data_IF_948254385860
#
_entry.id   IF_948254385860
#
_cell.length_a   1.000
_cell.length_b   1.000
_cell.length_c   1.000
_cell.angle_alpha   90.00
_cell.angle_beta   90.00
_cell.angle_gamma   90.00
#
_symmetry.space_group_name_H-M   'P 1'
#
loop_
_entity.id
_entity.type
_entity.pdbx_description
1 polymer ?
#
# COMPACT_ATOMS: atom_id res chain seq x y z
N UNK A 1 -4.83 -18.49 -18.39
CA UNK A 1 -4.14 -19.45 -17.16
C UNK A 1 -2.92 -19.55 -17.18
N UNK A 2 -1.92 -19.27 -16.46
CA UNK A 2 -0.63 -19.54 -16.19
C UNK A 2 0.20 -20.76 -15.65
N UNK A 3 0.60 -21.07 -16.11
CA UNK A 3 1.71 -22.17 -15.88
C UNK A 3 3.30 -21.91 -15.89
N UNK A 4 3.80 -21.79 -14.56
CA UNK A 4 5.44 -21.17 -14.44
C UNK A 4 5.63 -19.82 -15.16
N UNK A 5 4.93 -19.01 -15.70
CA UNK A 5 5.05 -17.78 -16.38
C UNK A 5 6.23 -17.32 -15.51
N UNK A 6 7.30 -16.73 -16.09
CA UNK A 6 8.06 -15.70 -15.44
C UNK A 6 8.62 -14.32 -16.38
N UNK A 7 8.41 -13.12 -15.91
CA UNK A 7 8.47 -11.87 -16.18
C UNK A 7 9.72 -11.42 -15.75
N UNK A 8 10.89 -10.60 -16.48
CA UNK A 8 11.85 -10.58 -16.43
C UNK A 8 11.53 -8.77 -16.74
N UNK A 9 11.99 -7.22 -16.28
CA UNK A 9 11.90 -6.43 -17.03
C UNK A 9 13.78 -5.82 -16.25
N UNK A 10 14.12 -4.57 -16.16
CA UNK A 10 15.14 -4.16 -15.51
C UNK A 10 15.39 -3.71 -14.21
N UNK A 11 14.28 -3.72 -14.08
CA UNK A 11 13.94 -3.22 -12.30
C UNK A 11 13.02 -3.65 -11.79
N UNK A 12 12.59 -5.13 -12.67
CA UNK A 12 11.58 -5.66 -11.75
C UNK A 12 11.50 -7.30 -12.41
N UNK A 13 10.80 -7.90 -11.29
CA UNK A 13 10.98 -10.00 -11.73
C UNK A 13 9.88 -10.47 -10.96
N UNK A 14 9.22 -10.86 -11.66
CA UNK A 14 8.01 -11.85 -11.35
C UNK A 14 8.44 -12.88 -11.68
N UNK A 15 8.97 -14.26 -10.63
CA UNK A 15 8.99 -15.41 -11.16
C UNK A 15 8.32 -16.53 -10.63
N UNK A 16 7.94 -17.26 -11.70
CA UNK A 16 7.04 -18.83 -11.08
C UNK A 16 5.79 -18.54 -10.88
N UNK A 17 4.74 -17.71 -11.87
CA UNK A 17 3.99 -16.96 -11.86
C UNK A 17 2.52 -18.38 -12.29
N UNK A 18 1.29 -18.87 -11.43
CA UNK A 18 1.15 -19.81 -11.47
C UNK A 18 -0.20 -19.40 -10.93
N UNK A 19 -1.22 -19.88 -12.00
CA UNK A 19 -2.72 -19.94 -11.19
C UNK A 19 -3.44 -19.27 -12.99
N UNK A 20 -4.88 -18.71 -12.22
CA UNK A 20 -5.69 -17.76 -13.26
C UNK A 20 -5.99 -16.46 -12.43
N UNK A 21 -6.54 -15.59 -13.80
CA UNK A 21 -6.55 -14.32 -13.51
C UNK A 21 -8.37 -14.07 -14.26
N UNK A 22 -9.31 -13.79 -13.61
CA UNK A 22 -10.94 -13.77 -13.94
C UNK A 22 -10.64 -12.37 -14.75
N UNK A 23 -11.11 -12.32 -15.81
CA UNK A 23 -11.58 -11.18 -16.93
C UNK A 23 -12.62 -10.49 -16.90
N UNK A 24 -13.73 -9.37 -16.40
CA UNK A 24 -15.11 -9.24 -17.04
C UNK A 24 -15.18 -7.94 -18.00
N UNK A 25 -14.75 -7.48 -19.01
CA UNK A 25 -14.94 -6.46 -19.27
C UNK A 25 -16.06 -6.31 -20.55
N UNK A 26 -16.56 -4.95 -20.18
CA UNK A 26 -17.50 -4.43 -21.52
C UNK A 26 -16.78 -3.27 -22.41
N UNK A 27 -16.69 -3.37 -23.59
CA UNK A 27 -16.01 -1.88 -24.28
C UNK A 27 -16.58 -1.91 -25.26
N UNK A 28 -16.70 -0.53 -25.65
CA UNK A 28 -17.36 0.18 -26.37
C UNK A 28 -16.21 0.56 -27.57
N UNK A 29 -16.09 0.35 -28.31
CA UNK A 29 -15.81 0.56 -29.63
C UNK A 29 -16.15 1.95 -31.21
N UNK A 30 -15.35 2.93 -30.69
CA UNK A 30 -15.98 3.94 -31.59
C UNK A 30 -15.66 3.90 -33.11
N UNK A 31 -16.05 4.71 -33.95
CA UNK A 31 -15.76 4.53 -35.36
C UNK A 31 -14.60 4.97 -35.69
N UNK A 32 -13.41 5.84 -34.95
CA UNK A 32 -12.73 6.83 -34.69
C UNK A 32 -11.24 6.27 -34.27
N UNK A 33 -11.84 4.80 -33.81
CA UNK A 33 -10.56 3.75 -32.99
C UNK A 33 -10.24 3.67 -31.62
N UNK A 34 -11.50 5.03 -31.05
CA UNK A 34 -11.32 4.57 -29.82
C UNK A 34 -11.91 3.81 -28.86
N UNK A 35 -11.35 3.21 -27.63
CA UNK A 35 -12.27 2.01 -26.85
C UNK A 35 -11.99 3.32 -25.71
N UNK A 36 -13.68 2.73 -24.89
CA UNK A 36 -14.16 3.11 -23.39
C UNK A 36 -14.90 1.78 -22.97
N UNK A 37 -15.04 1.89 -21.53
CA UNK A 37 -15.57 0.84 -20.59
C UNK A 37 -17.00 0.90 -21.24
N UNK A 38 -17.91 0.22 -21.14
CA UNK A 38 -19.26 0.21 -21.34
C UNK A 38 -19.83 0.57 -20.07
N UNK A 39 -19.05 0.57 -18.94
CA UNK A 39 -19.85 1.10 -17.46
C UNK A 39 -18.89 1.19 -16.96
N UNK A 40 -18.25 1.67 -15.96
CA UNK A 40 -17.88 2.34 -14.73
C UNK A 40 -18.00 1.77 -13.34
N UNK A 41 -17.58 0.73 -12.73
CA UNK A 41 -17.76 0.66 -11.44
C UNK A 41 -17.36 1.32 -10.63
N UNK A 42 -17.89 1.54 -9.54
CA UNK A 42 -17.30 2.94 -8.42
C UNK A 42 -16.86 2.28 -7.37
N UNK A 43 -15.75 2.17 -7.18
CA UNK A 43 -15.08 1.60 -5.88
C UNK A 43 -15.18 2.71 -4.51
N UNK A 44 -15.90 1.80 -3.01
CA UNK A 44 -15.47 2.35 -2.45
C UNK A 44 -14.70 1.46 -1.14
N UNK A 45 -13.46 1.76 -0.82
CA UNK A 45 -12.59 1.19 0.11
C UNK A 45 -12.87 0.70 1.37
N UNK A 46 -13.74 2.01 2.07
CA UNK A 46 -14.56 1.67 3.37
C UNK A 46 -15.86 1.10 3.20
N UNK A 47 -16.49 1.17 2.18
CA UNK A 47 -17.66 0.13 2.32
C UNK A 47 -17.77 -1.70 3.16
N UNK A 48 -18.04 -1.28 4.45
CA UNK A 48 -18.21 -2.81 5.15
C UNK A 48 -18.92 -3.60 4.46
N UNK A 49 -18.79 -4.33 3.72
CA UNK A 49 -19.36 -5.52 2.91
C UNK A 49 -20.45 -5.35 1.58
N UNK A 50 -19.98 -5.90 0.43
CA UNK A 50 -21.15 -5.78 -0.81
C UNK A 50 -21.24 -7.29 -0.36
N UNK A 51 -21.90 -7.98 -1.60
CA UNK A 51 -22.25 -9.24 -1.62
C UNK A 51 -21.03 -9.75 -2.87
N UNK A 52 -20.69 -8.85 -3.38
CA UNK A 52 -19.49 -9.24 -4.19
C UNK A 52 -17.91 -9.16 -3.43
N UNK A 53 -17.91 -9.10 -1.83
CA UNK A 53 -16.89 -9.02 -1.49
C UNK A 53 -16.96 -10.85 -0.56
N UNK A 54 -18.02 -11.27 -0.60
CA UNK A 54 -18.54 -12.47 0.31
C UNK A 54 -18.53 -13.66 -0.88
N UNK A 55 -19.03 -13.26 -1.92
CA UNK A 55 -18.75 -14.48 -3.33
C UNK A 55 -17.57 -15.45 -3.30
N UNK A 56 -16.71 -14.55 -3.02
CA UNK A 56 -14.97 -15.45 -3.15
C UNK A 56 -15.14 -16.29 -1.84
N UNK A 57 -15.95 -15.94 -0.83
CA UNK A 57 -15.87 -17.37 -0.04
C UNK A 57 -16.51 -18.54 0.24
N UNK A 58 -17.65 -18.25 -0.70
CA UNK A 58 -18.81 -19.11 -1.25
C UNK A 58 -18.53 -19.83 -2.76
N UNK A 59 -17.42 -19.59 -3.48
CA UNK A 59 -17.10 -20.25 -4.61
C UNK A 59 -15.26 -20.80 -4.28
N UNK A 60 -14.93 -21.68 -4.58
CA UNK A 60 -13.61 -22.12 -4.96
C UNK A 60 -13.34 -21.54 -6.05
N UNK A 61 -12.57 -19.97 -5.91
CA UNK A 61 -11.65 -19.37 -6.87
C UNK A 61 -10.45 -19.95 -6.83
N UNK A 62 -9.82 -20.02 -8.03
CA UNK A 62 -8.79 -20.34 -8.28
C UNK A 62 -7.72 -19.03 -7.86
N UNK A 63 -6.75 -19.66 -7.09
CA UNK A 63 -5.55 -18.35 -6.52
C UNK A 63 -4.98 -18.40 -7.64
N UNK A 64 -4.12 -17.09 -7.90
CA UNK A 64 -3.14 -16.75 -8.27
C UNK A 64 -1.78 -17.00 -7.40
N UNK A 65 -0.73 -17.52 -8.17
CA UNK A 65 0.50 -17.91 -7.05
C UNK A 65 1.56 -17.00 -7.97
N UNK A 66 2.27 -16.39 -6.91
CA UNK A 66 3.65 -15.60 -7.65
C UNK A 66 4.52 -16.10 -6.47
N UNK A 67 5.93 -16.72 -6.77
CA UNK A 67 6.84 -17.50 -5.79
C UNK A 67 7.72 -16.26 -5.21
N UNK A 68 7.94 -15.55 -6.49
CA UNK A 68 8.65 -14.04 -5.76
C UNK A 68 8.70 -12.76 -7.10
N UNK A 69 8.62 -11.89 -5.97
CA UNK A 69 8.82 -10.70 -7.01
C UNK A 69 9.68 -9.75 -5.96
N UNK A 70 10.55 -9.54 -7.19
CA UNK A 70 11.71 -8.18 -7.03
C UNK A 70 11.42 -7.07 -7.87
N UNK A 71 11.21 -5.91 -6.76
CA UNK A 71 10.93 -4.70 -7.45
C UNK A 71 12.19 -3.80 -6.93
N UNK A 72 13.17 -3.63 -7.97
CA UNK A 72 14.33 -2.72 -7.13
C UNK A 72 15.26 -3.65 -6.17
N UNK A 73 15.43 -3.14 -5.18
CA UNK A 73 16.04 -3.80 -3.63
C UNK A 73 14.83 -4.29 -2.89
N UNK A 74 13.89 -4.57 -3.54
CA UNK A 74 12.81 -5.35 -2.44
C UNK A 74 12.56 -6.46 -3.16
N UNK A 75 12.34 -7.59 -2.39
CA UNK A 75 12.37 -8.88 -2.75
C UNK A 75 11.02 -9.46 -1.48
N UNK A 76 9.97 -9.61 -2.40
CA UNK A 76 8.69 -10.43 -2.04
C UNK A 76 8.25 -11.64 -2.04
N UNK A 77 7.69 -12.24 -1.93
CA UNK A 77 6.83 -13.52 -2.03
C UNK A 77 7.50 -14.79 -1.15
N UNK A 78 6.56 -16.11 -0.76
CA UNK A 78 5.43 -15.98 -2.14
C UNK A 78 4.60 -14.69 -1.71
N UNK A 79 3.27 -14.63 -2.88
CA UNK A 79 2.36 -14.15 -2.84
C UNK A 79 1.11 -15.02 -3.37
N UNK A 80 0.11 -15.04 -2.57
CA UNK A 80 -0.85 -16.01 -3.19
C UNK A 80 -2.39 -14.50 -3.15
N UNK A 81 -2.99 -14.66 -4.38
CA UNK A 81 -4.24 -13.91 -4.45
C UNK A 81 -5.19 -14.41 -4.99
N UNK A 82 -6.56 -13.92 -5.02
CA UNK A 82 -7.96 -13.74 -5.74
C UNK A 82 -7.86 -12.75 -6.43
N UNK A 83 -7.82 -12.71 -8.04
CA UNK A 83 -6.98 -11.65 -9.08
C UNK A 83 -8.45 -11.49 -9.70
N UNK A 84 -9.62 -11.00 -9.74
CA UNK A 84 -10.76 -10.51 -10.23
C UNK A 84 -10.10 -9.11 -10.82
N UNK A 85 -10.74 -8.99 -12.23
CA UNK A 85 -10.52 -7.57 -13.19
C UNK A 85 -12.05 -7.50 -13.50
N UNK A 86 -12.66 -6.42 -13.35
CA UNK A 86 -13.88 -5.78 -13.72
C UNK A 86 -14.23 -4.93 -14.26
N UNK A 87 -14.01 -4.39 -15.53
CA UNK A 87 -14.27 -3.31 -15.93
C UNK A 87 -12.94 -2.51 -15.54
N UNK A 88 -13.29 -0.93 -15.35
CA UNK A 88 -12.18 -0.19 -14.56
C UNK A 88 -11.56 -1.10 -13.16
N UNK A 89 -11.43 -1.82 -12.71
CA UNK A 89 -11.43 -2.55 -11.69
C UNK A 89 -10.70 -3.88 -11.48
N UNK A 90 -9.09 -3.50 -11.03
CA UNK A 90 -8.54 -4.86 -10.71
C UNK A 90 -8.52 -4.93 -9.44
N UNK A 91 -8.81 -6.31 -8.46
CA UNK A 91 -8.44 -6.32 -7.33
C UNK A 91 -7.67 -7.63 -7.11
N UNK A 92 -6.97 -7.46 -5.88
CA UNK A 92 -6.31 -8.87 -5.35
C UNK A 92 -7.29 -8.55 -4.02
N UNK A 93 -8.27 -9.67 -3.99
CA UNK A 93 -8.95 -10.27 -3.06
C UNK A 93 -8.22 -11.17 -1.90
N UNK A 94 -8.37 -11.31 -0.98
CA UNK A 94 -7.67 -11.91 -0.07
C UNK A 94 -6.27 -12.46 -0.12
N UNK A 95 -5.52 -11.05 -0.66
CA UNK A 95 -3.83 -11.69 -1.23
C UNK A 95 -2.87 -12.27 0.73
N UNK A 96 -2.35 -13.08 0.33
CA UNK A 96 -1.28 -12.96 1.36
C UNK A 96 0.20 -13.44 1.13
N UNK A 97 1.12 -12.48 1.53
CA UNK A 97 2.26 -12.34 0.88
C UNK A 97 3.48 -12.34 2.26
N UNK A 98 4.56 -12.90 2.13
CA UNK A 98 5.99 -12.50 2.64
C UNK A 98 6.46 -11.15 2.11
N UNK A 99 6.60 -10.60 3.06
CA UNK A 99 7.69 -9.09 3.19
C UNK A 99 8.86 -8.62 4.14
N UNK A 100 10.03 -9.01 4.00
CA UNK A 100 10.91 -8.19 5.02
C UNK A 100 11.01 -9.02 5.98
N UNK A 101 10.98 -10.38 5.66
CA UNK A 101 10.70 -11.22 7.17
C UNK A 101 9.73 -11.64 7.51
N UNK A 102 8.58 -10.79 7.33
CA UNK A 102 6.70 -10.78 8.20
C UNK A 102 5.95 -11.49 6.95
N UNK A 103 4.84 -11.12 7.41
CA UNK A 103 3.69 -11.19 6.60
C UNK A 103 2.78 -10.18 6.36
N UNK A 104 2.13 -10.17 5.09
CA UNK A 104 1.43 -9.21 4.95
C UNK A 104 -0.11 -9.32 3.95
N UNK A 105 -1.16 -9.73 4.86
CA UNK A 105 -2.10 -10.20 4.13
C UNK A 105 -3.45 -8.81 4.49
N UNK A 106 -4.05 -9.02 2.83
CA UNK A 106 -5.09 -8.26 2.89
C UNK A 106 -6.13 -8.10 1.39
N UNK A 107 -6.52 -6.70 1.17
CA UNK A 107 -6.64 -6.75 0.17
C UNK A 107 -6.40 -5.67 -0.69
N UNK A 108 -6.42 -5.26 -1.59
CA UNK A 108 -6.01 -4.59 -2.52
C UNK A 108 -6.67 -4.07 -3.69
N UNK A 109 -7.18 -3.05 -4.70
CA UNK A 109 -7.68 -2.87 -5.10
C UNK A 109 -7.24 -1.45 -6.41
N UNK A 110 -6.87 -1.60 -7.43
CA UNK A 110 -6.42 -0.63 -8.45
C UNK A 110 -7.67 -0.26 -9.36
N UNK A 111 -8.18 1.10 -9.35
CA UNK A 111 -9.32 1.72 -9.82
C UNK A 111 -8.87 2.66 -11.20
N UNK A 112 -9.00 1.80 -12.15
CA UNK A 112 -8.24 2.47 -13.70
C UNK A 112 -9.29 3.50 -14.45
N UNK A 113 -10.56 3.71 -14.16
CA UNK A 113 -10.79 5.34 -14.34
C UNK A 113 -10.08 5.98 -15.14
N UNK A 114 -10.53 6.09 -16.36
CA UNK A 114 -9.61 7.18 -17.50
C UNK A 114 -9.35 8.57 -16.75
N UNK A 115 -8.21 8.85 -16.35
CA UNK A 115 -7.79 10.16 -15.46
C UNK A 115 -8.30 10.40 -14.04
N UNK A 116 -8.68 9.40 -13.66
CA UNK A 116 -8.91 9.25 -12.02
C UNK A 116 -8.54 7.73 -11.59
N UNK A 117 -7.18 7.51 -12.08
CA UNK A 117 -6.92 6.34 -11.11
C UNK A 117 -7.01 6.42 -9.62
N UNK A 118 -7.33 5.31 -9.03
CA UNK A 118 -6.92 5.33 -7.58
C UNK A 118 -6.54 3.88 -7.47
N UNK A 119 -5.62 3.83 -6.11
CA UNK A 119 -5.32 3.07 -5.41
C UNK A 119 -5.67 2.84 -4.34
N UNK A 120 -6.23 1.38 -3.90
CA UNK A 120 -6.51 1.07 -2.28
C UNK A 120 -6.02 0.15 -1.49
N UNK A 121 -5.76 0.52 -0.40
CA UNK A 121 -5.02 -1.28 0.19
C UNK A 121 -5.85 -1.25 1.81
N UNK A 122 -6.77 -1.83 2.00
CA UNK A 122 -6.74 -2.86 3.67
C UNK A 122 -5.91 -3.81 3.28
N UNK A 123 -5.21 -3.82 4.88
CA UNK A 123 -3.80 -4.81 4.71
C UNK A 123 -3.78 -4.67 6.71
N UNK A 124 -3.28 -6.28 6.97
CA UNK A 124 -2.52 -6.18 7.97
C UNK A 124 -0.76 -6.41 7.67
N UNK A 125 0.25 -6.40 8.33
CA UNK A 125 1.03 -6.36 8.58
C UNK A 125 1.74 -7.12 9.71
N UNK A 126 2.53 -7.91 9.59
CA UNK A 126 2.61 -8.82 10.88
C UNK A 126 4.24 -9.06 11.04
N UNK A 127 4.97 -8.47 11.87
CA UNK A 127 6.40 -9.21 12.05
C UNK A 127 7.57 -8.43 10.84
N UNK A 128 7.29 -7.24 10.80
CA UNK A 128 7.77 -7.28 9.38
C UNK A 128 9.37 -6.23 9.97
N UNK A 129 10.29 -6.37 8.98
CA UNK A 129 11.56 -5.48 9.66
C UNK A 129 11.62 -4.14 8.72
N UNK A 130 11.68 -2.98 9.35
CA UNK A 130 11.69 -1.75 9.01
C UNK A 130 12.83 -1.15 8.75
N UNK A 131 14.09 -1.93 9.01
CA UNK A 131 15.14 -1.81 8.87
C UNK A 131 15.54 -2.22 7.22
N UNK A 132 14.51 -2.84 6.75
CA UNK A 132 14.33 -3.21 4.92
C UNK A 132 14.31 -1.70 4.33
N UNK A 133 14.10 -0.61 4.71
CA UNK A 133 13.44 0.86 4.42
C UNK A 133 14.45 1.98 4.56
N UNK A 134 15.26 1.41 5.47
CA UNK A 134 16.06 2.30 5.66
C UNK A 134 17.36 2.81 4.83
N UNK A 135 18.01 3.89 5.06
CA UNK A 135 19.12 4.03 3.91
C UNK A 135 20.46 3.35 4.87
N UNK A 136 20.90 3.41 6.17
CA UNK A 136 21.30 2.77 6.61
C UNK A 136 20.68 1.17 7.48
N UNK A 137 20.48 0.01 6.96
CA UNK A 137 20.35 -0.63 7.96
C UNK A 137 21.11 -1.37 9.10
N UNK A 138 21.65 -1.12 9.61
CA UNK A 138 23.00 -1.07 10.67
C UNK A 138 22.70 -0.67 11.58
N UNK A 139 22.30 0.87 11.50
CA UNK A 139 21.47 1.66 12.13
C UNK A 139 20.68 1.20 13.45
N UNK A 140 20.05 0.30 12.92
CA UNK A 140 18.96 -0.24 14.74
C UNK A 140 19.04 -1.82 14.55
N UNK A 141 18.89 -2.16 15.51
CA UNK A 141 18.87 -3.60 15.63
C UNK A 141 17.32 -4.23 15.56
N UNK A 142 17.36 -5.24 14.54
CA UNK A 142 16.36 -5.92 14.56
C UNK A 142 15.04 -5.94 15.44
N UNK A 143 14.12 -5.39 14.54
CA UNK A 143 12.85 -5.13 15.32
C UNK A 143 11.56 -5.33 14.45
N UNK A 144 10.58 -5.95 14.75
CA UNK A 144 9.85 -6.98 14.36
C UNK A 144 8.04 -6.11 14.01
N UNK A 145 7.87 -5.11 13.50
CA UNK A 145 6.69 -4.28 13.39
C UNK A 145 5.71 -5.26 12.99
N UNK A 146 4.06 -4.52 13.69
CA UNK A 146 2.97 -5.15 13.09
C UNK A 146 1.63 -4.13 13.03
N UNK A 147 1.48 -3.61 12.08
CA UNK A 147 0.58 -2.51 12.18
C UNK A 147 -0.85 -3.26 11.32
N UNK A 148 -1.93 -2.33 11.01
CA UNK A 148 -2.76 -2.23 10.40
C UNK A 148 -3.03 -0.79 9.45
N UNK A 149 -2.94 -0.82 8.06
CA UNK A 149 -3.30 -0.32 7.04
C UNK A 149 -4.53 -0.27 6.44
N UNK A 150 -4.87 0.88 6.25
CA UNK A 150 -5.94 1.33 5.33
C UNK A 150 -5.07 2.53 4.28
N UNK A 151 -5.10 2.76 3.19
CA UNK A 151 -4.66 3.61 2.85
C UNK A 151 -5.17 3.82 1.17
N UNK A 152 -5.81 4.82 0.51
CA UNK A 152 -6.39 5.14 -0.65
C UNK A 152 -5.33 6.42 -1.28
N UNK A 153 -5.14 6.07 -2.40
CA UNK A 153 -4.10 7.08 -3.37
C UNK A 153 -4.65 7.45 -4.36
N UNK A 154 -4.89 8.61 -4.83
CA UNK A 154 -5.24 9.42 -5.77
C UNK A 154 -4.56 9.92 -6.83
N UNK A 155 -3.83 9.26 -8.00
CA UNK A 155 -2.70 9.35 -9.04
C UNK A 155 -3.22 10.68 -9.69
N UNK A 156 -4.43 11.08 -10.02
CA UNK A 156 -5.28 12.46 -10.59
C UNK A 156 -4.68 13.99 -9.51
N UNK A 157 -5.23 13.46 -8.21
CA UNK A 157 -4.95 14.56 -6.78
C UNK A 157 -3.88 14.42 -5.99
N UNK A 158 -2.95 13.62 -6.78
CA UNK A 158 -1.48 13.27 -6.16
C UNK A 158 -1.91 13.05 -4.38
N UNK A 159 -3.20 12.40 -4.00
CA UNK A 159 -3.08 12.76 -2.78
C UNK A 159 -3.09 11.07 -1.99
N UNK A 160 -2.79 11.01 -0.96
CA UNK A 160 -2.30 10.34 -0.13
C UNK A 160 -3.58 10.33 0.97
N UNK A 161 -4.60 9.03 1.28
CA UNK A 161 -5.35 9.27 2.60
C UNK A 161 -5.82 8.24 3.67
N UNK A 162 -5.87 7.88 4.69
CA UNK A 162 -6.17 6.55 4.99
C UNK A 162 -5.32 6.64 6.66
N UNK A 163 -5.17 5.39 7.20
CA UNK A 163 -4.63 5.54 8.56
C UNK A 163 -3.67 3.92 8.83
N UNK A 164 -2.14 4.32 9.64
CA UNK A 164 -1.72 3.04 9.85
C UNK A 164 -1.85 3.49 11.45
N UNK A 165 -1.93 2.24 11.91
CA UNK A 165 -2.23 1.79 13.51
C UNK A 165 -1.24 0.77 13.95
N UNK A 166 -0.38 1.09 14.68
CA UNK A 166 0.92 0.05 15.29
C UNK A 166 0.56 -0.28 17.03
N UNK A 167 -0.19 -1.20 16.94
CA UNK A 167 -0.70 -1.80 18.28
C UNK A 167 0.09 -1.79 19.58
N UNK A 168 1.36 -2.44 19.11
CA UNK A 168 2.19 -3.02 20.22
C UNK A 168 3.39 -2.44 19.18
N UNK A 169 4.52 -1.59 19.79
CA UNK A 169 5.79 -1.02 19.34
C UNK A 169 6.51 -0.82 20.39
N UNK A 170 8.02 -1.07 20.06
CA UNK A 170 8.94 -0.68 21.17
C UNK A 170 9.51 0.53 20.90
N UNK A 171 10.25 0.87 21.62
CA UNK A 171 10.86 2.04 21.77
C UNK A 171 12.28 1.88 20.21
N UNK A 172 12.93 1.16 20.08
CA UNK A 172 13.39 0.87 18.51
C UNK A 172 12.87 0.85 17.27
N UNK A 173 11.60 0.38 17.49
CA UNK A 173 10.40 0.29 16.39
C UNK A 173 10.40 1.83 16.15
N UNK A 174 9.71 2.38 17.31
CA UNK A 174 9.55 3.57 16.76
C UNK A 174 10.47 4.56 17.00
N UNK A 175 11.95 4.62 16.75
CA UNK A 175 12.89 5.60 16.37
C UNK A 175 13.29 4.58 14.61
N UNK A 176 12.93 3.66 14.01
CA UNK A 176 12.75 3.49 13.48
C UNK A 176 11.97 3.86 12.47
N UNK A 177 10.79 4.13 13.03
CA UNK A 177 10.01 4.43 11.88
C UNK A 177 9.65 6.17 11.78
N UNK A 178 10.32 6.80 13.13
CA UNK A 178 10.88 8.44 12.94
C UNK A 178 12.18 8.69 12.07
N UNK A 179 12.65 7.69 11.93
CA UNK A 179 13.85 7.79 10.66
C UNK A 179 13.46 7.77 9.42
N UNK A 180 12.34 6.53 9.46
CA UNK A 180 11.78 6.47 7.45
C UNK A 180 10.88 7.70 7.20
N UNK A 181 10.45 8.46 8.71
CA UNK A 181 9.70 9.52 8.00
C UNK A 181 10.73 11.02 8.06
N UNK A 182 11.57 11.55 8.77
CA UNK A 182 12.58 12.45 9.05
C UNK A 182 13.97 12.02 9.13
N UNK A 183 14.41 11.19 8.17
CA UNK A 183 16.16 10.76 8.06
C UNK A 183 17.50 11.77 8.37
N UNK A 184 16.90 13.27 7.79
CA UNK A 184 17.60 14.16 8.12
C UNK A 184 17.43 15.05 9.57
N UNK A 185 16.63 14.57 10.39
CA UNK A 185 16.33 15.10 12.07
C UNK A 185 15.39 16.16 11.90
N UNK A 186 14.96 16.99 10.84
CA UNK A 186 14.77 18.42 10.34
C UNK A 186 13.49 18.20 11.08
N UNK A 187 12.61 18.27 12.02
CA UNK A 187 11.33 18.20 12.57
C UNK A 187 12.00 18.10 14.03
N UNK A 188 10.98 19.56 14.43
CA UNK A 188 11.36 19.59 15.72
C UNK A 188 10.38 19.10 16.68
N UNK A 189 9.56 18.60 16.15
CA UNK A 189 8.34 17.77 17.33
C UNK A 189 8.68 16.40 16.51
N UNK A 190 9.42 16.17 15.91
CA UNK A 190 9.89 14.48 15.85
C UNK A 190 11.35 14.07 16.83
N UNK A 191 12.05 15.29 16.76
CA UNK A 191 13.25 15.46 17.47
C UNK A 191 12.96 15.49 19.41
N UNK A 192 11.24 15.89 19.37
CA UNK A 192 11.77 15.58 21.05
C UNK A 192 10.69 14.88 21.20
N UNK A 193 10.07 14.02 20.29
CA UNK A 193 10.22 12.38 20.34
C UNK A 193 10.96 11.49 20.57
N UNK A 194 12.23 11.68 19.56
CA UNK A 194 13.39 10.66 20.16
C UNK A 194 13.76 11.64 21.52
N UNK A 195 13.84 12.26 21.97
CA UNK A 195 14.63 12.78 23.54
C UNK A 195 13.21 12.21 24.30
N UNK A 196 12.35 12.28 23.96
CA UNK A 196 11.67 11.43 25.24
C UNK A 196 11.55 10.06 24.95
N UNK A 197 11.64 9.58 24.08
CA UNK A 197 11.68 8.03 24.09
C UNK A 197 13.13 7.40 24.73
N UNK A 198 14.06 8.35 25.13
CA UNK A 198 15.45 7.84 25.61
C UNK A 198 14.66 7.48 27.49
N UNK A 199 13.67 8.12 28.04
CA UNK A 199 13.05 7.72 29.14
C UNK A 199 11.53 7.26 29.48
N UNK A 200 10.92 6.88 28.02
CA UNK A 200 9.64 6.48 28.44
C UNK A 200 9.76 5.54 26.92
N UNK A 201 8.80 4.50 27.27
CA UNK A 201 8.56 3.58 26.38
C UNK A 201 7.33 3.87 25.60
N UNK A 202 6.90 3.39 24.05
CA UNK A 202 5.91 3.70 23.98
C UNK A 202 4.95 2.70 23.34
N UNK A 203 3.55 2.98 23.79
CA UNK A 203 2.55 2.06 24.02
C UNK A 203 1.54 1.54 22.30
N UNK A 204 1.56 2.74 21.71
CA UNK A 204 0.37 2.58 20.55
C UNK A 204 1.30 3.91 19.81
N UNK A 205 0.96 3.74 18.20
CA UNK A 205 1.16 4.87 17.46
C UNK A 205 0.15 4.90 16.60
N UNK A 206 -0.53 5.39 16.10
CA UNK A 206 -1.80 6.18 14.85
C UNK A 206 -0.84 7.22 13.87
N UNK A 207 -0.44 6.64 12.43
CA UNK A 207 -0.66 7.50 11.34
C UNK A 207 -2.07 8.05 10.88
N UNK A 208 -2.48 9.44 10.72
CA UNK A 208 -3.66 9.25 10.12
C UNK A 208 -3.20 10.70 9.24
N UNK A 209 -4.15 10.16 7.38
CA UNK A 209 -3.71 10.84 6.65
C UNK A 209 -4.59 11.39 5.84
N UNK A 210 -4.76 12.91 5.57
CA UNK A 210 -5.85 13.45 5.24
C UNK A 210 -5.01 14.56 4.34
N UNK A 211 -5.66 14.77 3.33
CA UNK A 211 -5.34 16.27 2.31
C UNK A 211 -4.26 16.23 1.94
N UNK A 212 -3.27 15.39 1.92
CA UNK A 212 -2.19 15.52 1.80
C UNK A 212 -0.66 15.95 3.30
N UNK A 213 -1.94 15.59 3.98
CA UNK A 213 -0.90 15.91 5.64
C UNK A 213 -1.58 14.62 6.36
N UNK A 214 0.01 14.43 6.99
CA UNK A 214 0.24 13.60 7.90
C UNK A 214 -0.12 13.77 9.35
N UNK A 215 -0.48 13.39 10.28
CA UNK A 215 -0.80 13.30 11.80
C UNK A 215 -0.50 11.95 12.50
N UNK A 216 0.60 12.16 13.31
CA UNK A 216 0.86 11.22 14.44
C UNK A 216 1.01 11.34 15.21
N UNK A 217 -0.05 10.21 16.00
CA UNK A 217 -0.18 10.27 17.56
C UNK A 217 0.49 8.96 18.28
N UNK A 218 1.32 9.78 19.37
CA UNK A 218 2.10 8.65 20.28
C UNK A 218 1.69 8.43 21.58
N UNK A 219 0.93 7.10 21.53
CA UNK A 219 1.24 7.07 23.02
C UNK A 219 2.40 6.58 24.52
N UNK A 220 2.41 7.46 24.89
CA UNK A 220 3.87 7.41 26.15
C UNK A 220 3.50 6.36 27.43
N UNK A 221 4.13 5.77 28.09
CA UNK A 221 3.79 5.21 28.94
C UNK A 221 3.71 6.26 30.77
N UNK A 222 4.74 7.25 30.09
CA UNK A 222 4.34 8.49 31.45
C UNK A 222 4.02 9.35 30.95
N UNK A 223 2.86 9.86 30.13
CA UNK A 223 2.26 10.47 29.76
C UNK A 223 0.78 10.13 29.45
N UNK A 224 -0.31 10.70 30.17
CA UNK A 224 -1.69 10.86 30.56
C UNK A 224 -2.22 10.54 28.71
N UNK A 225 -1.66 11.77 28.35
CA UNK A 225 -2.01 12.38 26.51
C UNK A 225 -1.26 11.96 25.77
N UNK A 226 -1.67 11.44 24.57
CA UNK A 226 -0.90 11.12 23.47
C UNK A 226 0.10 11.97 22.70
N UNK A 227 1.18 12.41 22.39
CA UNK A 227 2.02 13.38 22.23
C UNK A 227 1.25 13.04 20.25
N UNK A 228 0.79 14.44 19.97
CA UNK A 228 0.09 14.40 18.13
C UNK A 228 1.25 15.83 18.01
N UNK A 229 1.66 15.17 16.77
CA UNK A 229 2.12 15.55 15.70
C UNK A 229 1.40 16.07 14.32
N UNK A 230 0.95 17.41 14.12
CA UNK A 230 0.45 17.42 13.32
C UNK A 230 1.10 18.33 12.12
N UNK A 231 0.13 17.77 10.77
CA UNK A 231 0.61 18.38 9.64
C UNK A 231 1.87 18.36 8.64
N UNK A 232 2.61 17.20 9.06
CA UNK A 232 3.58 16.65 8.31
C UNK A 232 3.49 16.53 7.10
N UNK A 233 4.09 17.50 6.05
CA UNK A 233 3.68 16.94 4.52
C UNK A 233 3.74 15.74 4.08
N UNK A 234 3.27 15.23 2.95
CA UNK A 234 3.22 13.63 2.28
C UNK A 234 4.10 13.99 1.38
N UNK A 235 4.24 15.10 1.19
CA UNK A 235 5.36 15.10 0.12
C UNK A 235 6.48 14.53 -0.43
N UNK A 236 7.52 14.22 0.80
CA UNK A 236 8.80 14.10 1.40
C UNK A 236 8.44 12.63 1.11
N UNK A 237 7.50 11.59 1.37
CA UNK A 237 7.12 10.66 1.73
C UNK A 237 6.87 9.86 0.30
N UNK A 238 5.75 10.55 -0.15
CA UNK A 238 5.27 10.28 -1.37
C UNK A 238 6.96 9.73 -2.75
N UNK A 239 7.49 11.06 -2.81
CA UNK A 239 8.62 11.60 -3.62
C UNK A 239 9.68 10.19 -3.61
N UNK A 240 10.00 9.69 -1.92
CA UNK A 240 10.68 8.95 -2.03
C UNK A 240 10.06 7.28 -2.56
N UNK A 241 9.13 7.26 -2.33
CA UNK A 241 8.66 5.78 -2.57
C UNK A 241 7.81 5.52 -3.78
N UNK A 242 7.49 6.81 -4.52
CA UNK A 242 6.63 6.42 -5.95
C UNK A 242 7.43 7.26 -7.09
N UNK A 243 8.49 7.86 -6.96
CA UNK A 243 8.82 8.29 -7.99
C UNK A 243 8.97 8.02 -9.74
N UNK A 244 9.26 6.34 -9.28
CA UNK A 244 8.87 6.03 -10.73
C UNK A 244 7.57 5.22 -11.55
N UNK A 245 7.03 5.44 -10.38
CA UNK A 245 5.43 4.72 -11.20
C UNK A 245 4.60 5.74 -11.53
N UNK A 246 4.92 7.11 -10.63
CA UNK A 246 3.74 7.78 -11.11
C UNK A 246 3.84 8.70 -12.46
N UNK A 247 5.28 8.44 -12.58
CA UNK A 247 5.23 8.77 -14.24
C UNK A 247 5.20 8.57 -15.73
N UNK A 248 4.78 7.11 -15.32
CA UNK A 248 4.58 6.05 -16.22
C UNK A 248 2.84 5.67 -16.30
N UNK A 249 2.46 6.08 -15.51
CA UNK A 249 0.42 6.24 -15.48
C UNK A 249 -0.37 7.40 -16.53
N UNK A 250 0.72 8.14 -16.08
CA UNK A 250 0.14 10.11 -17.03
C UNK A 250 0.23 9.48 -18.42
N UNK A 251 0.91 8.51 -19.35
CA UNK A 251 1.35 8.25 -20.56
C UNK A 251 0.17 7.06 -21.39
N UNK A 252 -1.03 6.49 -20.73
CA UNK A 252 -1.65 5.46 -20.96
C UNK A 252 -2.88 6.22 -21.49
N UNK A 253 -3.11 5.40 -22.95
CA UNK A 253 -4.21 5.69 -24.08
C UNK A 253 -5.15 5.26 -23.67
N UNK A 254 -6.02 5.69 -22.14
CA UNK A 254 -7.26 5.70 -22.21
C UNK A 254 -8.29 7.08 -21.67
N UNK A 255 -9.21 7.20 -23.03
CA UNK A 255 -9.67 8.36 -22.90
C UNK A 255 -11.07 7.85 -22.58
N UNK A 256 -12.18 9.36 -22.10
CA UNK A 256 -13.35 9.42 -21.52
C UNK A 256 -14.33 9.10 -22.51
N UNK A 257 -15.83 8.33 -22.21
CA UNK A 257 -16.74 8.92 -22.98
C UNK A 257 -16.88 10.21 -23.44
N UNK A 258 -17.26 11.09 -24.92
CA UNK A 258 -17.69 11.76 -24.95
C UNK A 258 -19.47 11.81 -24.31
N UNK A 259 -19.95 12.48 -23.90
CA UNK A 259 -21.19 12.90 -23.93
C UNK A 259 -21.62 13.47 -24.80
#
# INVERSE_FOLDING_TARGET
MFHHLSVYGKDFSLKDINGKITLNEEMNIYKDGNVSFNYLLKTNPFQRVDFSRIEPYLTTQEKLSIQKIKVKNITAGPLQAVVPIEQNVIRLQQFDMKLFGGNVAGQLYLDTTPKDWKFGVLMRVSRVDLRELLQDKNKFKASLVSARVALEFSFAKRLLQGQIDITKISQSQLLQLLEIMDPQHKEAQLNKVRELLRYAYPKAVSIDMESGLLNLSISLSVLDNPIVIRGLPLSPLIERFSFDALQKIDKLPLTKEQK
#
